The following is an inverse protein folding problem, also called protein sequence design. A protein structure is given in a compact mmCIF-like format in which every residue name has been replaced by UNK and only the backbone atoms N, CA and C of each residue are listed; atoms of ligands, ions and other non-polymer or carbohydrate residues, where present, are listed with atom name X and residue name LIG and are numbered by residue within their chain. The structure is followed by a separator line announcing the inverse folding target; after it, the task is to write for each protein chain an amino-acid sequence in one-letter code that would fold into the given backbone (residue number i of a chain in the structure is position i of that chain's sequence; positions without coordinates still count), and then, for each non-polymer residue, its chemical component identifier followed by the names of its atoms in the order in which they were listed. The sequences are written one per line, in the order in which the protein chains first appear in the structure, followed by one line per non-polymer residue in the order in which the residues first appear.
data_IF_191394296399
#
_entry.id   IF_191394296399
#
_cell.length_a   1.000
_cell.length_b   1.000
_cell.length_c   1.000
_cell.angle_alpha   90.00
_cell.angle_beta   90.00
_cell.angle_gamma   90.00
#
_symmetry.space_group_name_H-M   'P 1'
#
loop_
_entity.id
_entity.type
_entity.pdbx_description
1 polymer ?
#
# COMPACT_ATOMS: atom_id res chain seq x y z
N UNK A 1 -22.37 18.28 -0.51
CA UNK A 1 -21.66 19.38 -0.10
C UNK A 1 -20.19 18.69 0.67
N UNK A 2 -19.05 19.15 0.64
CA UNK A 2 -17.77 18.48 0.96
C UNK A 2 -17.69 18.81 2.61
N UNK A 3 -17.47 18.08 3.36
CA UNK A 3 -17.41 18.23 4.70
C UNK A 3 -16.13 19.39 5.19
N UNK A 4 -14.95 19.69 4.73
CA UNK A 4 -14.15 19.93 4.56
C UNK A 4 -13.45 20.37 3.38
N UNK A 5 -13.87 21.94 3.42
CA UNK A 5 -13.37 22.21 1.92
C UNK A 5 -12.07 22.72 1.56
N UNK A 6 -11.57 23.05 2.58
CA UNK A 6 -9.80 23.46 2.54
C UNK A 6 -9.10 21.99 2.88
N UNK A 7 -9.24 20.73 3.16
CA UNK A 7 -8.66 19.63 2.94
C UNK A 7 -7.87 19.59 1.97
N UNK A 8 -6.72 19.57 2.50
CA UNK A 8 -5.31 18.98 1.63
C UNK A 8 -5.55 17.50 1.37
N UNK A 9 -4.78 16.85 0.57
CA UNK A 9 -4.61 15.14 -0.10
C UNK A 9 -3.28 15.08 -0.08
N UNK A 10 -2.48 14.41 0.81
CA UNK A 10 -1.34 13.88 0.27
C UNK A 10 -1.51 12.03 -0.34
N UNK A 11 -1.01 11.81 -1.29
CA UNK A 11 -1.19 10.86 -2.14
C UNK A 11 0.04 10.21 -2.23
N UNK A 12 0.61 8.92 -1.57
CA UNK A 12 1.69 8.02 -0.72
C UNK A 12 1.63 6.98 -2.14
N UNK A 13 2.36 6.85 -3.25
CA UNK A 13 2.05 5.33 -4.21
C UNK A 13 3.37 5.19 -4.11
N UNK A 14 3.45 3.78 -4.32
CA UNK A 14 4.60 2.60 -4.52
C UNK A 14 4.39 1.93 -5.32
N UNK A 15 5.25 1.33 -6.25
CA UNK A 15 5.27 0.12 -7.38
C UNK A 15 4.49 -0.80 -6.72
N UNK A 16 3.10 -1.36 -7.11
CA UNK A 16 2.14 -2.28 -6.99
C UNK A 16 3.46 -3.90 -6.55
N UNK A 17 3.57 -4.33 -7.64
CA UNK A 17 4.65 -5.42 -7.55
C UNK A 17 5.47 -5.27 -5.87
N UNK A 18 6.58 -4.13 -5.64
CA UNK A 18 7.05 -4.32 -4.53
C UNK A 18 6.22 -4.24 -3.38
N UNK A 19 4.48 -3.76 -3.60
CA UNK A 19 3.51 -3.94 -2.41
C UNK A 19 3.40 -5.41 -2.38
N UNK A 20 3.02 -6.21 -3.33
CA UNK A 20 2.59 -7.51 -3.50
C UNK A 20 3.90 -7.94 -2.78
N UNK A 21 4.71 -8.43 -2.88
CA UNK A 21 6.10 -8.85 -2.26
C UNK A 21 5.98 -8.90 -0.77
N UNK A 22 5.73 -7.15 -0.39
CA UNK A 22 5.10 -6.54 0.98
C UNK A 22 4.41 -7.44 2.10
N UNK A 23 3.06 -7.46 0.90
CA UNK A 23 2.11 -8.22 1.72
C UNK A 23 1.61 -9.36 1.47
N UNK A 24 2.56 -10.39 0.91
CA UNK A 24 2.69 -11.70 0.85
C UNK A 24 3.67 -12.50 2.40
N UNK A 25 4.12 -11.58 2.80
CA UNK A 25 5.10 -11.31 3.93
C UNK A 25 4.76 -10.94 5.35
N UNK A 26 3.25 -10.38 5.07
CA UNK A 26 2.58 -9.49 6.34
C UNK A 26 1.76 -10.32 6.75
N UNK A 27 1.58 -9.89 8.29
CA UNK A 27 0.49 -11.30 8.68
C UNK A 27 -1.09 -10.92 8.36
N UNK A 28 -1.45 -9.76 7.54
CA UNK A 28 -2.74 -9.58 7.59
C UNK A 28 -2.75 -9.24 6.09
N UNK A 29 -3.93 -9.21 5.21
CA UNK A 29 -4.19 -9.13 4.21
C UNK A 29 -4.06 -10.30 2.74
N UNK A 30 -4.12 -9.89 1.74
CA UNK A 30 -4.22 -10.85 1.04
C UNK A 30 -2.50 -11.52 0.26
N UNK A 31 -2.41 -12.58 0.07
CA UNK A 31 -0.98 -13.60 -0.44
C UNK A 31 -0.87 -14.00 -1.37
N UNK A 32 -1.96 -13.86 -2.30
CA UNK A 32 -1.69 -14.36 -3.62
C UNK A 32 -1.61 -12.65 -4.54
N UNK A 33 -0.43 -12.98 -5.40
CA UNK A 33 -0.39 -11.68 -6.50
C UNK A 33 -1.37 -11.26 -7.21
N UNK A 34 -2.38 -12.03 -7.95
CA UNK A 34 -3.88 -12.04 -8.14
C UNK A 34 -4.77 -10.74 -7.13
N UNK A 35 -5.07 -11.25 -6.01
CA UNK A 35 -5.77 -10.26 -5.45
C UNK A 35 -5.37 -9.31 -4.85
N UNK A 36 -3.40 -9.07 -4.29
CA UNK A 36 -3.01 -7.73 -3.89
C UNK A 36 -2.84 -6.74 -5.15
N UNK A 37 -2.85 -7.54 -6.03
CA UNK A 37 -2.77 -6.40 -7.64
C UNK A 37 -4.68 -5.66 -7.85
N UNK A 38 -5.30 -6.77 -7.59
CA UNK A 38 -6.99 -5.84 -7.96
C UNK A 38 -6.88 -4.78 -6.64
N UNK A 39 -6.73 -5.33 -5.21
CA UNK A 39 -7.03 -4.06 -4.45
C UNK A 39 -6.00 -2.91 -4.28
N UNK A 40 -4.85 -2.73 -4.62
CA UNK A 40 -3.70 -2.07 -5.11
C UNK A 40 -4.18 -1.23 -6.53
N UNK A 41 -4.84 -1.97 -7.17
CA UNK A 41 -5.25 -0.93 -8.42
C UNK A 41 -6.58 -0.33 -8.08
N UNK A 42 -7.80 -1.23 -7.67
CA UNK A 42 -8.19 -0.35 -6.86
C UNK A 42 -8.36 0.66 -6.47
N UNK A 43 -7.14 0.98 -4.87
CA UNK A 43 -7.01 2.15 -4.33
C UNK A 43 -6.52 3.04 -5.17
N UNK A 44 -5.37 2.53 -6.50
CA UNK A 44 -4.60 3.26 -6.69
C UNK A 44 -5.89 4.40 -7.56
N UNK A 45 -6.68 3.64 -8.77
CA UNK A 45 -7.32 4.27 -9.66
C UNK A 45 -8.56 5.19 -8.78
N UNK A 46 -9.06 5.03 -7.84
CA UNK A 46 -9.78 5.89 -6.87
C UNK A 46 -8.92 6.95 -6.74
N UNK A 47 -7.31 6.68 -6.26
CA UNK A 47 -6.91 8.03 -5.72
C UNK A 47 -6.50 8.98 -7.05
N UNK A 48 -6.36 8.51 -8.53
CA UNK A 48 -6.16 8.70 -9.75
C UNK A 48 -7.29 9.50 -10.17
N UNK A 49 -8.43 9.08 -9.86
CA UNK A 49 -9.83 9.98 -9.95
C UNK A 49 -9.76 11.14 -9.44
N UNK A 50 -9.27 11.46 -7.83
CA UNK A 50 -9.52 12.34 -7.59
C UNK A 50 -8.49 13.19 -7.61
N UNK A 51 -7.21 12.52 -7.94
CA UNK A 51 -6.45 13.54 -8.82
C UNK A 51 -6.98 14.58 -9.55
N UNK A 52 -8.07 13.67 -10.60
CA UNK A 52 -7.97 14.64 -11.93
C UNK A 52 -9.18 15.58 -11.39
N UNK A 53 -9.91 15.84 -10.21
CA UNK A 53 -11.13 16.10 -9.54
C UNK A 53 -10.91 17.42 -8.42
N UNK A 54 -9.82 17.15 -8.02
CA UNK A 54 -9.01 18.21 -7.05
C UNK A 54 -8.00 19.19 -7.41
N UNK A 55 -7.86 20.26 -7.34
CA UNK A 55 -6.80 21.31 -7.79
C UNK A 55 -5.80 20.73 -7.54
N UNK A 56 -4.51 21.28 -7.67
CA UNK A 56 -3.16 20.71 -7.53
C UNK A 56 -2.96 21.72 -6.15
N UNK A 57 -3.73 22.77 -5.98
CA UNK A 57 -3.40 23.20 -4.07
C UNK A 57 -4.21 22.24 -3.13
N UNK A 58 -4.98 21.51 -3.39
CA UNK A 58 -5.24 20.38 -3.00
C UNK A 58 -4.84 19.00 -2.82
N UNK A 59 -4.21 18.65 -3.68
CA UNK A 59 -4.01 17.20 -3.84
C UNK A 59 -2.37 17.06 -4.34
N UNK A 60 -1.30 16.72 -3.88
CA UNK A 60 -0.11 16.54 -4.05
C UNK A 60 0.33 15.10 -3.73
N UNK A 61 0.83 14.59 -4.81
CA UNK A 61 1.63 13.11 -5.28
C UNK A 61 3.07 12.89 -4.59
N UNK A 62 3.11 11.84 -4.32
CA UNK A 62 4.31 11.33 -4.13
C UNK A 62 4.92 10.02 -4.32
N UNK A 63 6.03 9.71 -5.17
CA UNK A 63 6.40 7.97 -5.58
C UNK A 63 6.96 8.01 -4.03
N UNK A 64 6.66 6.96 -3.41
CA UNK A 64 7.64 6.22 -2.50
C UNK A 64 9.14 6.02 -2.66
N UNK A 65 9.43 5.94 -4.22
CA UNK A 65 10.79 5.88 -4.67
C UNK A 65 11.65 7.13 -4.53
N UNK A 66 10.42 7.91 -5.03
CA UNK A 66 11.15 9.28 -5.25
C UNK A 66 11.45 9.87 -4.00
N UNK A 67 10.63 9.80 -2.55
CA UNK A 67 10.51 9.99 -1.25
C UNK A 67 11.94 9.37 -0.76
N UNK A 68 12.65 8.23 -1.13
CA UNK A 68 13.80 7.43 -0.21
C UNK A 68 14.72 7.75 -1.19
N UNK A 69 14.33 8.33 -2.58
CA UNK A 69 15.95 9.15 -3.23
C UNK A 69 15.96 9.89 -2.79
N UNK A 70 15.29 10.81 -2.59
CA UNK A 70 15.47 12.46 -2.60
C UNK A 70 14.45 13.13 -1.54
N UNK A 71 15.07 12.43 0.09
CA UNK A 71 14.06 12.67 1.65
C UNK A 71 13.94 14.10 1.16
N UNK A 72 15.10 14.86 1.59
CA UNK A 72 15.21 16.26 1.89
C UNK A 72 14.20 16.96 0.27
N UNK A 73 14.31 17.19 -0.55
CA UNK A 73 13.88 17.67 -1.30
C UNK A 73 12.27 17.32 -1.43
N UNK A 74 11.47 16.07 -1.76
CA UNK A 74 10.29 15.93 -1.28
C UNK A 74 10.19 16.02 -0.07
N UNK A 75 10.50 16.34 0.69
CA UNK A 75 9.82 16.45 2.02
C UNK A 75 9.74 18.59 2.25
N UNK A 76 10.69 19.23 1.72
CA UNK A 76 10.91 20.61 1.23
C UNK A 76 9.43 20.80 0.33
N UNK A 77 9.02 20.25 -1.24
CA UNK A 77 8.28 20.61 -1.60
C UNK A 77 6.83 20.00 -1.18
N UNK A 78 6.65 19.17 -0.08
CA UNK A 78 5.94 18.89 0.42
C UNK A 78 5.34 20.02 1.83
N UNK A 79 6.15 20.75 2.20
CA UNK A 79 6.08 21.65 3.24
C UNK A 79 5.72 22.65 2.58
N UNK A 80 6.13 23.43 1.36
CA UNK A 80 5.63 24.33 0.26
C UNK A 80 4.23 23.90 0.20
N UNK A 81 3.87 22.65 -0.44
CA UNK A 81 2.42 22.50 -0.69
C UNK A 81 1.68 22.70 0.59
N UNK A 82 1.94 22.06 1.95
CA UNK A 82 1.23 22.21 3.21
C UNK A 82 0.90 23.61 3.50
N UNK A 83 2.25 24.94 3.45
CA UNK A 83 2.50 26.01 3.70
C UNK A 83 3.16 26.11 5.06
N UNK A 84 3.88 25.30 5.47
CA UNK A 84 4.77 24.83 6.89
C UNK A 84 6.29 24.68 6.71
N UNK A 85 6.99 25.45 7.33
CA UNK A 85 8.11 25.50 7.49
C UNK A 85 9.37 24.43 7.22
N UNK A 86 9.84 23.58 6.33
CA UNK A 86 10.89 22.57 6.31
C UNK A 86 11.68 22.56 7.37
N UNK A 87 11.93 21.76 8.20
CA UNK A 87 13.09 21.82 9.04
C UNK A 87 13.88 20.34 8.69
N UNK A 88 15.35 20.50 8.72
CA UNK A 88 16.18 19.40 8.93
C UNK A 88 15.89 18.28 10.19
N UNK A 89 15.83 18.11 11.18
CA UNK A 89 15.14 17.47 11.83
C UNK A 89 13.85 16.61 11.60
N UNK A 90 12.96 16.95 10.56
CA UNK A 90 12.09 15.94 10.20
C UNK A 90 12.46 14.91 8.99
N UNK A 91 13.87 14.49 8.90
CA UNK A 91 14.70 13.61 8.84
C UNK A 91 15.12 12.44 9.79
N UNK A 92 15.09 13.06 10.96
CA UNK A 92 14.88 12.38 12.11
C UNK A 92 14.25 11.68 13.13
N UNK A 93 12.47 11.73 12.00
CA UNK A 93 11.82 10.93 12.72
C UNK A 93 11.26 9.76 13.07
N UNK A 94 12.54 8.65 13.29
CA UNK A 94 13.22 7.56 13.50
C UNK A 94 13.45 7.33 14.69
N UNK A 95 13.96 8.46 15.83
CA UNK A 95 14.31 9.04 16.87
C UNK A 95 12.88 9.51 17.77
N UNK A 96 11.84 9.69 17.25
CA UNK A 96 10.74 10.13 17.71
C UNK A 96 9.86 9.05 18.70
N UNK A 97 9.32 10.01 19.96
CA UNK A 97 8.46 8.73 20.34
C UNK A 97 7.59 8.01 20.03
N UNK A 98 6.75 8.83 18.36
CA UNK A 98 5.74 8.14 17.65
C UNK A 98 6.59 7.13 17.09
N UNK A 99 7.50 7.29 16.40
CA UNK A 99 8.30 5.95 15.55
C UNK A 99 8.18 4.91 16.63
N UNK A 100 9.02 5.23 18.00
CA UNK A 100 8.71 4.51 18.73
C UNK A 100 7.40 3.44 19.44
N UNK A 101 6.54 4.04 19.77
CA UNK A 101 5.31 3.46 19.79
C UNK A 101 4.50 2.91 18.68
N UNK A 102 4.94 3.51 17.34
CA UNK A 102 4.53 2.76 16.17
C UNK A 102 4.73 1.55 16.16
N UNK A 103 6.30 1.00 15.98
CA UNK A 103 6.96 0.18 16.20
C UNK A 103 6.82 -1.03 17.03
N UNK A 104 6.34 -0.56 18.31
CA UNK A 104 6.07 -0.98 19.43
C UNK A 104 4.63 -2.16 18.77
N UNK A 105 3.62 -1.51 18.41
CA UNK A 105 2.33 -1.66 17.97
C UNK A 105 2.22 -2.66 16.49
N UNK A 106 3.34 -3.12 16.18
CA UNK A 106 3.39 -4.44 15.13
C UNK A 106 4.69 -4.21 14.85
N UNK A 107 5.57 -5.40 14.47
CA UNK A 107 6.60 -6.23 14.03
C UNK A 107 6.73 -5.80 12.41
N UNK A 108 5.15 -5.37 11.39
CA UNK A 108 5.51 -4.60 10.64
C UNK A 108 5.73 -3.03 10.37
N UNK A 109 6.06 -2.78 11.16
CA UNK A 109 6.13 -1.44 11.39
C UNK A 109 7.72 -1.03 12.06
N UNK A 110 8.28 -2.31 12.54
CA UNK A 110 9.68 -2.21 12.95
C UNK A 110 10.58 -1.13 12.24
N UNK A 111 10.78 -1.00 10.77
CA UNK A 111 11.42 0.04 10.27
C UNK A 111 11.37 1.28 10.36
N UNK A 112 10.44 1.77 11.33
CA UNK A 112 9.92 2.90 11.32
C UNK A 112 10.99 3.59 12.47
N UNK A 113 11.14 3.00 12.62
CA UNK A 113 12.63 3.37 13.85
C UNK A 113 14.43 3.45 13.13
N UNK A 114 14.19 3.36 12.01
CA UNK A 114 15.46 3.30 11.23
C UNK A 114 15.34 4.92 10.19
N UNK A 115 16.38 5.16 9.99
CA UNK A 115 16.55 5.81 8.88
C UNK A 115 16.10 5.67 7.63
N UNK A 116 15.62 6.42 6.97
CA UNK A 116 15.15 6.36 5.26
C UNK A 116 16.41 5.10 4.68
N UNK A 117 15.87 4.21 4.40
CA UNK A 117 16.38 2.95 3.64
C UNK A 117 16.74 3.39 2.34
N UNK A 118 17.66 3.89 1.92
CA UNK A 118 17.67 4.32 0.74
C UNK A 118 17.63 2.88 -0.33
N UNK A 119 17.62 2.93 -1.48
CA UNK A 119 17.19 2.03 -2.40
C UNK A 119 16.27 0.70 -2.16
N UNK A 120 15.32 0.78 -0.83
CA UNK A 120 14.78 -0.26 -0.57
C UNK A 120 12.91 -0.18 -1.74
N UNK A 121 13.19 -0.68 -2.81
CA UNK A 121 12.64 -0.82 -3.93
C UNK A 121 12.94 -1.38 -5.12
N UNK A 122 12.11 -2.09 -6.23
CA UNK A 122 12.27 -2.94 -6.91
C UNK A 122 13.04 -4.40 -6.16
N UNK A 123 11.97 -4.78 -5.56
CA UNK A 123 12.40 -5.33 -5.07
C UNK A 123 11.32 -7.23 -5.54
N UNK A 124 10.68 -6.76 -6.31
CA UNK A 124 10.15 -7.80 -7.06
C UNK A 124 11.15 -8.36 -8.48
N UNK A 125 11.79 -7.65 -8.39
CA UNK A 125 12.70 -8.76 -9.13
C UNK A 125 13.57 -9.57 -8.68
N UNK A 126 13.61 -9.77 -7.61
CA UNK A 126 14.22 -10.77 -6.64
C UNK A 126 13.44 -11.64 -5.75
N UNK A 127 12.59 -10.84 -5.65
CA UNK A 127 11.74 -11.63 -4.25
C UNK A 127 10.03 -12.93 -5.28
N UNK A 128 9.56 -11.85 -6.65
CA UNK A 128 8.89 -12.40 -6.82
C UNK A 128 9.28 -13.13 -8.22
N UNK A 129 8.25 -14.31 -8.38
CA UNK A 129 7.98 -15.38 -9.14
C UNK A 129 7.95 -14.37 -10.55
N UNK A 130 7.93 -15.13 -12.10
CA UNK A 130 7.79 -14.61 -13.14
C UNK A 130 6.39 -14.64 -13.56
N UNK A 131 5.94 -15.82 -12.78
CA UNK A 131 4.44 -15.80 -12.61
C UNK A 131 3.87 -15.19 -12.33
N UNK A 132 4.16 -14.43 -11.06
CA UNK A 132 3.54 -13.55 -10.16
C UNK A 132 3.66 -12.11 -10.15
N UNK A 133 4.84 -11.70 -11.25
CA UNK A 133 5.09 -10.45 -11.76
C UNK A 133 4.16 -10.40 -13.23
N UNK A 134 4.04 -11.43 -14.14
CA UNK A 134 3.14 -11.45 -14.97
C UNK A 134 1.49 -11.65 -14.54
N UNK A 135 1.02 -12.22 -13.34
CA UNK A 135 -0.10 -11.93 -12.96
C UNK A 135 -0.63 -10.76 -12.53
N UNK A 136 0.29 -9.62 -11.68
CA UNK A 136 0.13 -8.48 -11.43
C UNK A 136 0.26 -7.44 -12.74
N UNK A 137 1.29 -7.61 -13.31
CA UNK A 137 0.71 -6.74 -14.71
C UNK A 137 -0.51 -7.22 -15.46
N UNK A 138 -0.59 -8.41 -15.74
CA UNK A 138 -2.11 -8.66 -16.17
C UNK A 138 -3.37 -7.94 -15.37
N UNK A 139 -3.25 -7.90 -14.14
CA UNK A 139 -4.38 -7.10 -13.41
C UNK A 139 -4.40 -5.86 -13.29
N UNK A 140 -3.24 -5.17 -12.99
CA UNK A 140 -2.79 -3.88 -12.40
C UNK A 140 -2.33 -3.09 -13.95
N UNK A 141 -1.29 -3.99 -14.83
CA UNK A 141 -0.56 -2.75 -15.69
C UNK A 141 -1.51 -1.56 -16.15
N UNK A 142 -2.41 -1.39 -16.33
CA UNK A 142 -2.92 0.02 -16.73
C UNK A 142 -2.66 0.85 -15.48
N UNK A 143 -2.40 0.68 -14.76
CA UNK A 143 -2.45 1.80 -13.17
C UNK A 143 -1.16 2.14 -12.79
N UNK A 144 -0.09 0.60 -13.26
CA UNK A 144 1.05 0.78 -13.55
C UNK A 144 1.81 1.58 -14.59
N UNK A 145 1.28 1.84 -15.75
CA UNK A 145 1.28 2.62 -16.60
C UNK A 145 0.97 4.00 -16.08
N UNK A 146 -0.27 4.19 -15.71
CA UNK A 146 -0.58 5.76 -15.13
C UNK A 146 0.33 6.21 -13.99
N UNK A 147 0.78 5.74 -13.62
CA UNK A 147 1.61 5.73 -12.34
C UNK A 147 3.21 5.38 -12.74
N UNK A 148 3.37 5.50 -13.92
CA UNK A 148 4.98 5.46 -14.61
C UNK A 148 6.40 4.30 -14.11
N UNK A 149 5.18 3.09 -14.09
CA UNK A 149 6.18 1.70 -13.68
C UNK A 149 6.07 1.13 -14.66
N UNK A 150 7.45 0.82 -15.51
CA UNK A 150 7.42 0.09 -16.43
C UNK A 150 7.29 -1.16 -16.07
N UNK A 151 6.59 -2.01 -16.78
CA UNK A 151 6.18 -3.08 -17.52
C UNK A 151 7.45 -4.33 -17.32
N UNK A 152 7.41 -5.23 -17.07
CA UNK A 152 8.93 -5.82 -17.24
C UNK A 152 8.46 -8.10 -17.95
N UNK A 153 7.09 -8.30 -17.85
CA UNK A 153 6.35 -9.47 -17.80
C UNK A 153 5.84 -9.62 -18.84
N UNK A 154 4.76 -8.20 -18.71
CA UNK A 154 3.81 -8.16 -20.50
C UNK A 154 3.97 -6.54 -21.25
N UNK A 155 3.97 -6.66 -22.24
CA UNK A 155 4.13 -5.43 -22.89
C UNK A 155 2.20 -4.85 -22.86
N UNK A 156 2.33 -3.36 -22.72
CA UNK A 156 0.91 -2.42 -22.65
C UNK A 156 0.42 -2.97 -24.07
N UNK A 157 -1.14 -3.36 -23.79
CA UNK A 157 -1.88 -3.98 -24.95
C UNK A 157 -1.90 -5.03 -24.99
N UNK A 158 -1.40 -5.69 -24.66
CA UNK A 158 -1.12 -7.28 -24.43
C UNK A 158 -2.01 -7.85 -23.62
N UNK A 159 -2.90 -7.36 -23.05
CA UNK A 159 -3.16 -8.08 -21.72
C UNK A 159 -4.18 -9.02 -22.39
N UNK A 160 -4.55 -9.64 -20.96
CA UNK A 160 -5.62 -11.25 -20.99
C UNK A 160 -6.39 -11.18 -19.89
N UNK A 161 -7.76 -11.23 -20.05
CA UNK A 161 -8.67 -12.21 -19.14
C UNK A 161 -8.34 -13.36 -18.44
N UNK A 162 -8.06 -13.33 -17.41
CA UNK A 162 -8.05 -14.65 -16.13
C UNK A 162 -9.00 -15.49 -16.37
N UNK A 163 -8.75 -17.08 -17.04
CA UNK A 163 -10.51 -17.72 -17.20
C UNK A 163 -10.95 -18.04 -15.83
N UNK A 164 -12.39 -18.28 -15.47
CA UNK A 164 -12.74 -18.67 -14.14
C UNK A 164 -12.01 -19.33 -13.25
N UNK A 165 -11.39 -20.57 -14.40
CA UNK A 165 -10.82 -22.17 -13.51
C UNK A 165 -9.45 -21.08 -13.31
N UNK A 166 -8.79 -20.31 -13.46
CA UNK A 166 -7.52 -19.60 -13.02
C UNK A 166 -7.82 -18.57 -11.23
N UNK A 167 -9.10 -18.13 -11.66
CA UNK A 167 -9.06 -17.41 -10.81
C UNK A 167 -10.09 -18.14 -9.57
N UNK A 168 -10.32 -19.34 -10.04
CA UNK A 168 -10.86 -20.38 -8.92
C UNK A 168 -8.99 -20.99 -8.00
N UNK A 169 -8.57 -21.12 -8.60
CA UNK A 169 -7.04 -21.36 -8.35
C UNK A 169 -6.28 -20.48 -7.68
N UNK A 170 -6.38 -19.31 -8.06
CA UNK A 170 -5.97 -18.22 -7.29
C UNK A 170 -6.30 -18.06 -5.94
N UNK A 171 -7.64 -18.02 -5.97
CA UNK A 171 -8.53 -17.92 -4.65
C UNK A 171 -8.44 -19.35 -3.71
N UNK A 172 -8.13 -20.30 -4.19
CA UNK A 172 -8.03 -21.69 -2.97
C UNK A 172 -6.41 -20.89 -2.60
N UNK A 173 -5.31 -20.35 -3.28
CA UNK A 173 -3.95 -20.47 -2.91
C UNK A 173 -3.86 -19.81 -2.07
N UNK A 174 -4.65 -18.18 -2.27
CA UNK A 174 -4.84 -17.72 -1.57
C UNK A 174 -5.39 -17.36 0.00
N UNK A 175 -6.56 -18.58 0.03
CA UNK A 175 -7.04 -18.91 1.01
C UNK A 175 -6.01 -19.51 1.85
N UNK A 176 -5.57 -20.88 1.51
CA UNK A 176 -4.34 -21.36 1.76
C UNK A 176 -3.22 -20.47 2.35
N UNK A 177 -2.85 -19.90 1.92
CA UNK A 177 -1.45 -18.84 2.41
C UNK A 177 -1.84 -18.35 3.49
N UNK A 178 -3.36 -17.64 3.38
CA UNK A 178 -3.78 -16.84 4.89
C UNK A 178 -3.90 -17.83 5.66
N UNK A 179 -4.26 -19.22 5.58
CA UNK A 179 -4.50 -20.28 6.52
C UNK A 179 -3.23 -20.72 7.56
N UNK A 180 -2.13 -20.54 6.45
CA UNK A 180 -0.39 -21.00 6.88
C UNK A 180 -0.54 -19.85 7.61
N UNK A 181 -0.38 -18.43 7.53
CA UNK A 181 0.08 -17.72 8.13
C UNK A 181 -0.67 -17.44 9.44
N UNK A 182 -2.12 -17.59 9.62
CA UNK A 182 -2.53 -17.45 10.82
C UNK A 182 -1.96 -18.31 11.48
N UNK A 183 -1.63 -19.58 11.15
CA UNK A 183 -1.50 -20.67 11.97
C UNK A 183 -0.13 -20.43 13.00
N UNK A 184 0.94 -19.54 11.99
CA UNK A 184 2.37 -19.00 12.38
C UNK A 184 2.37 -18.00 12.90
N UNK A 185 1.16 -17.49 13.47
CA UNK A 185 0.82 -16.02 14.23
C UNK A 185 1.39 -16.49 15.41
N UNK A 186 1.70 -15.50 16.43
CA UNK A 186 1.77 -15.22 17.90
C UNK A 186 0.11 -14.82 18.41
N UNK A 187 0.36 -16.30 19.25
CA UNK A 187 -1.69 -16.11 19.90
C UNK A 187 -1.83 -14.82 20.46
N UNK A 188 -1.21 -13.85 21.24
CA UNK A 188 -1.29 -12.93 21.60
C UNK A 188 -1.60 -11.62 20.68
N UNK A 189 -0.71 -12.06 19.66
CA UNK A 189 -0.72 -10.78 18.30
C UNK A 189 -2.43 -11.17 18.02
N UNK A 190 -2.43 -12.50 17.65
CA UNK A 190 -3.86 -13.28 16.83
C UNK A 190 -5.35 -12.52 17.87
N UNK A 191 -5.12 -12.44 19.39
CA UNK A 191 -6.25 -11.92 20.24
C UNK A 191 -6.53 -10.33 20.25
N UNK A 192 -5.00 -9.91 20.17
CA UNK A 192 -5.46 -8.52 19.92
C UNK A 192 -6.20 -8.19 18.32
N UNK A 193 -5.71 -8.88 17.63
CA UNK A 193 -6.39 -8.30 16.15
C UNK A 193 -7.68 -8.68 16.25
N UNK A 194 -8.23 -10.00 16.74
CA UNK A 194 -9.68 -10.65 16.62
C UNK A 194 -10.64 -9.25 17.74
N UNK A 195 -9.89 -9.11 18.33
CA UNK A 195 -10.28 -7.97 19.29
C UNK A 195 -10.81 -6.78 17.81
N UNK A 196 -9.61 -6.42 17.73
CA UNK A 196 -10.15 -5.25 16.73
C UNK A 196 -11.12 -5.23 15.67
N UNK A 197 -11.05 -6.87 15.33
CA UNK A 197 -11.85 -7.19 13.78
C UNK A 197 -13.28 -7.44 14.67
N UNK A 198 -13.18 -7.51 15.74
CA UNK A 198 -15.24 -7.71 16.85
C UNK A 198 -15.32 -6.70 16.98
N UNK A 199 -14.55 -5.18 17.06
CA UNK A 199 -14.95 -3.92 17.33
C UNK A 199 -15.34 -3.18 16.01
N UNK A 200 -14.82 -3.49 14.86
CA UNK A 200 -14.84 -3.22 13.86
C UNK A 200 -16.41 -3.84 13.54
N UNK A 201 -16.92 -4.82 13.29
CA UNK A 201 -18.24 -5.64 12.87
C UNK A 201 -19.12 -4.65 13.59
N UNK A 202 -18.83 -4.70 15.33
CA UNK A 202 -19.74 -3.79 16.43
C UNK A 202 -20.14 -2.35 15.40
N UNK A 203 -19.07 -1.61 15.52
CA UNK A 203 -19.59 -0.22 14.50
C UNK A 203 -19.93 -0.64 13.46
N UNK A 204 -19.79 -1.30 12.16
CA UNK A 204 -20.41 -1.57 11.21
C UNK A 204 -21.81 -1.75 11.49
N UNK A 205 -21.66 -2.56 12.30
CA UNK A 205 -23.72 -3.24 12.48
C UNK A 205 -24.40 -2.12 13.37
N UNK A 206 -23.65 -1.18 14.01
CA UNK A 206 -24.82 0.07 14.41
C UNK A 206 -24.60 1.32 13.64
N UNK A 207 -23.36 1.13 12.46
CA UNK A 207 -24.33 2.39 11.12
C UNK A 207 -25.69 1.29 10.92
N UNK A 208 -25.44 0.62 10.20
CA UNK A 208 -26.69 -0.42 9.57
C UNK A 208 -28.12 -0.33 10.26
N UNK A 209 -27.61 0.00 11.71
CA UNK A 209 -29.47 0.19 12.68
C UNK A 209 -29.91 1.63 12.29
N UNK A 210 -29.23 2.60 12.24
CA UNK A 210 -29.49 4.16 12.40
C UNK A 210 -29.77 4.84 10.63
N UNK A 211 -29.79 3.57 9.79
CA UNK A 211 -30.03 3.33 8.24
C UNK A 211 -31.44 3.10 8.23
#
# INVERSE_FOLDING_TARGET
MAYLENAKFIYLYRDGRDVAVSFKKAVVGEKHFYHIAQEWAKAQRLALQMRSRLSPERFFSISYETLISSPETTLQDLCNFLGVQYTPEMLDFHQSQEASNTATSSSLWSNVTQPVIKQNTKKFLQEATDEEILIFELVAGDVLDALGYERVGILKGKEIKFSSTAIAKFNAINQSLKAEVRQKMDPEDLKRRDRQATLLKEIKARQTVVA
#
